data_IF_195241390749
#
_entry.id   IF_195241390749
#
_cell.length_a   1.000
_cell.length_b   1.000
_cell.length_c   1.000
_cell.angle_alpha   90.00
_cell.angle_beta   90.00
_cell.angle_gamma   90.00
#
_symmetry.space_group_name_H-M   'P 1'
#
loop_
_entity.id
_entity.type
_entity.pdbx_description
1 polymer ?
#
# COMPACT_ATOMS: atom_id res chain seq x y z
N UNK A 1 -0.95 -17.57 -54.00
CA UNK A 1 -1.78 -16.52 -53.35
C UNK A 1 -1.01 -17.61 -51.62
N UNK A 2 0.08 -16.86 -51.59
CA UNK A 2 0.57 -17.56 -50.54
C UNK A 2 -0.13 -17.77 -48.94
N UNK A 3 -0.50 -18.23 -48.55
CA UNK A 3 -1.00 -18.25 -47.59
C UNK A 3 0.61 -17.94 -46.41
N UNK A 4 0.08 -16.59 -45.39
CA UNK A 4 0.81 -16.68 -44.63
C UNK A 4 0.86 -17.51 -43.44
N UNK A 5 1.63 -18.37 -43.41
CA UNK A 5 1.94 -18.96 -41.96
C UNK A 5 1.49 -17.38 -40.75
N UNK A 6 0.04 -17.54 -40.12
CA UNK A 6 0.56 -16.81 -38.98
C UNK A 6 1.28 -17.61 -38.26
N UNK A 7 2.29 -17.48 -37.78
CA UNK A 7 3.74 -17.92 -36.93
C UNK A 7 2.61 -18.30 -35.27
N UNK A 8 2.94 -19.42 -35.24
CA UNK A 8 2.30 -20.16 -33.65
C UNK A 8 2.76 -19.62 -32.91
N UNK A 9 1.80 -18.71 -31.78
CA UNK A 9 2.54 -17.97 -30.76
C UNK A 9 3.07 -18.82 -29.89
N UNK A 10 4.30 -18.10 -28.73
CA UNK A 10 5.16 -18.43 -28.40
C UNK A 10 4.22 -19.43 -26.94
N UNK A 11 5.37 -20.71 -26.37
CA UNK A 11 4.47 -20.96 -25.35
C UNK A 11 3.62 -20.23 -24.19
N UNK A 12 2.26 -20.50 -23.91
CA UNK A 12 1.63 -20.13 -23.58
C UNK A 12 2.39 -19.70 -21.62
N UNK A 13 1.66 -18.52 -21.29
CA UNK A 13 2.80 -18.28 -20.20
C UNK A 13 1.44 -18.41 -19.00
N UNK A 14 1.75 -18.17 -17.75
CA UNK A 14 1.16 -18.41 -16.38
C UNK A 14 2.50 -17.88 -15.15
N UNK A 15 1.99 -16.54 -14.70
CA UNK A 15 2.96 -15.94 -14.17
C UNK A 15 2.25 -15.60 -12.44
N UNK A 16 3.08 -14.74 -11.69
CA UNK A 16 2.69 -14.65 -10.01
C UNK A 16 3.15 -13.13 -10.27
N UNK A 17 1.97 -12.18 -10.03
CA UNK A 17 2.40 -11.12 -9.73
C UNK A 17 2.13 -10.60 -8.47
N UNK A 18 3.24 -9.74 -7.50
CA UNK A 18 3.31 -9.40 -6.34
C UNK A 18 4.02 -7.68 -6.27
N UNK A 19 4.24 -7.30 -4.80
CA UNK A 19 4.84 -6.18 -4.50
C UNK A 19 4.38 -5.77 -3.66
N UNK A 20 5.07 -4.56 -2.88
CA UNK A 20 4.57 -3.74 -1.72
C UNK A 20 5.58 -4.68 -0.89
N UNK A 21 6.46 -5.01 -0.55
CA UNK A 21 7.15 -5.73 0.40
C UNK A 21 7.85 -5.41 2.06
N UNK A 22 8.22 -4.15 1.14
CA UNK A 22 8.64 -3.10 2.26
C UNK A 22 9.66 -3.77 3.42
N UNK A 23 10.19 -4.59 2.75
CA UNK A 23 11.43 -4.88 3.49
C UNK A 23 12.00 -4.40 4.44
N UNK A 24 11.93 -4.98 5.97
CA UNK A 24 12.46 -3.63 7.00
C UNK A 24 11.08 -2.47 7.86
N UNK A 25 10.09 -3.05 7.10
CA UNK A 25 8.97 -2.23 8.04
C UNK A 25 8.32 -3.11 9.45
N UNK A 26 7.81 -2.13 10.24
CA UNK A 26 7.93 -2.42 11.27
C UNK A 26 6.14 -1.92 11.73
N UNK A 27 5.57 -2.74 12.55
CA UNK A 27 4.27 -2.55 13.21
C UNK A 27 4.57 -1.95 14.57
N UNK A 28 4.38 -0.87 14.71
CA UNK A 28 4.81 -0.18 16.24
C UNK A 28 5.90 -0.31 16.30
N UNK A 29 6.49 -0.85 17.48
CA UNK A 29 8.05 -1.62 17.98
C UNK A 29 8.32 -2.71 17.34
N UNK A 30 6.88 -3.67 17.09
CA UNK A 30 6.99 -5.00 16.59
C UNK A 30 7.87 -4.66 15.22
N UNK A 31 9.00 -6.39 14.86
CA UNK A 31 9.77 -5.69 13.81
C UNK A 31 9.20 -7.72 12.89
N UNK A 32 8.70 -6.48 12.18
CA UNK A 32 7.80 -8.23 11.05
C UNK A 32 8.84 -9.08 10.32
N UNK A 33 10.21 -8.61 10.47
CA UNK A 33 11.14 -9.68 9.21
C UNK A 33 10.67 -11.37 9.61
N UNK A 34 10.21 -11.46 10.68
CA UNK A 34 9.86 -13.39 10.63
C UNK A 34 8.62 -13.29 10.05
N UNK A 35 7.45 -12.83 10.16
CA UNK A 35 6.33 -12.55 9.28
C UNK A 35 6.55 -12.38 7.34
N UNK A 36 8.12 -11.46 7.11
CA UNK A 36 8.20 -11.06 6.12
C UNK A 36 8.29 -12.27 5.35
N UNK A 37 9.75 -13.25 6.14
CA UNK A 37 10.31 -14.43 5.39
C UNK A 37 8.97 -15.58 5.53
N UNK A 38 8.00 -15.47 6.95
CA UNK A 38 6.50 -16.76 6.22
C UNK A 38 5.69 -16.33 5.34
N UNK A 39 5.35 -15.10 4.58
CA UNK A 39 4.86 -14.85 3.26
C UNK A 39 5.37 -14.92 2.66
N UNK A 40 6.82 -14.82 2.01
CA UNK A 40 7.05 -15.41 1.53
C UNK A 40 7.47 -16.78 0.77
N UNK A 41 7.77 -17.69 1.93
CA UNK A 41 7.74 -18.91 1.76
C UNK A 41 6.82 -19.30 1.33
N UNK A 42 5.67 -18.58 2.12
CA UNK A 42 3.70 -19.33 1.45
C UNK A 42 3.65 -18.86 -0.14
N UNK A 43 4.55 -17.59 -0.64
CA UNK A 43 4.40 -17.00 -1.95
C UNK A 43 4.88 -18.20 -2.87
N UNK A 44 6.23 -18.30 -2.25
CA UNK A 44 7.18 -19.78 -3.03
C UNK A 44 6.47 -20.62 -3.26
N UNK A 45 5.53 -21.10 -1.75
CA UNK A 45 4.48 -22.33 -1.80
C UNK A 45 3.64 -22.32 -3.15
N UNK A 46 2.66 -20.99 -3.32
CA UNK A 46 1.78 -21.05 -4.38
C UNK A 46 2.48 -20.69 -5.68
N UNK A 47 3.79 -19.92 -5.96
CA UNK A 47 4.57 -20.46 -7.02
C UNK A 47 4.45 -21.53 -7.54
N UNK A 48 5.28 -22.64 -7.16
CA UNK A 48 5.46 -24.00 -7.12
C UNK A 48 3.55 -24.82 -7.43
N UNK A 49 2.84 -24.59 -6.35
CA UNK A 49 1.58 -24.85 -6.31
C UNK A 49 1.21 -24.81 -8.28
N UNK A 50 0.79 -23.37 -8.36
CA UNK A 50 0.27 -23.29 -9.84
C UNK A 50 1.14 -23.49 -10.82
N UNK A 51 2.33 -23.59 -10.32
CA UNK A 51 3.27 -23.64 -12.04
C UNK A 51 3.82 -22.81 -12.35
N UNK A 52 3.79 -21.59 -12.21
CA UNK A 52 4.11 -20.21 -12.76
C UNK A 52 5.07 -20.53 -13.62
N UNK A 53 5.53 -19.64 -14.62
CA UNK A 53 6.54 -20.18 -15.47
C UNK A 53 7.66 -18.46 -15.21
N UNK A 54 6.83 -17.56 -14.60
CA UNK A 54 7.54 -16.37 -14.15
C UNK A 54 7.12 -15.75 -12.64
N UNK A 55 8.11 -14.75 -12.17
CA UNK A 55 7.35 -13.99 -11.23
C UNK A 55 7.49 -12.48 -11.30
N UNK A 56 6.58 -11.16 -11.22
CA UNK A 56 7.13 -10.23 -11.50
C UNK A 56 6.64 -9.61 -10.19
N UNK A 57 7.31 -8.72 -9.51
CA UNK A 57 7.53 -7.59 -8.76
C UNK A 57 7.05 -6.65 -9.28
N UNK A 58 6.53 -5.73 -8.63
CA UNK A 58 6.22 -4.28 -9.25
C UNK A 58 6.28 -3.12 -7.88
N UNK A 59 7.15 -3.41 -7.50
CA UNK A 59 8.26 -2.63 -6.36
C UNK A 59 7.87 -2.27 -4.89
N UNK A 60 8.48 -1.54 -4.27
CA UNK A 60 8.97 -0.92 -3.08
C UNK A 60 9.04 -2.56 -2.50
N UNK A 61 10.41 -2.90 -2.78
CA UNK A 61 11.47 -4.00 -2.30
C UNK A 61 11.69 -3.68 -0.31
N UNK A 62 11.98 -2.39 -0.31
CA UNK A 62 12.00 -2.17 0.83
C UNK A 62 11.68 -0.79 1.10
N UNK A 63 11.09 -0.61 2.62
CA UNK A 63 10.57 0.21 3.67
C UNK A 63 10.74 1.60 3.54
N UNK A 64 12.60 1.94 3.04
CA UNK A 64 13.28 2.71 2.85
C UNK A 64 14.38 3.20 1.70
N UNK A 65 14.71 4.23 1.36
CA UNK A 65 15.87 4.41 0.47
C UNK A 65 17.32 3.86 0.99
N UNK A 66 17.19 3.71 2.02
CA UNK A 66 18.41 3.01 3.03
C UNK A 66 17.93 2.44 3.77
N UNK A 67 17.43 0.90 3.42
CA UNK A 67 17.29 -0.09 4.00
C UNK A 67 18.85 -0.48 5.29
N UNK A 68 18.59 -1.03 6.52
CA UNK A 68 19.26 -1.46 7.26
C UNK A 68 20.27 -3.13 6.45
N UNK A 69 21.13 -3.00 7.41
CA UNK A 69 22.14 -4.72 6.97
C UNK A 69 20.71 -5.77 6.78
N UNK A 70 20.26 -6.08 8.00
CA UNK A 70 19.22 -7.12 7.70
C UNK A 70 18.30 -7.29 6.70
N UNK A 71 17.65 -5.75 6.35
CA UNK A 71 16.27 -5.90 5.26
C UNK A 71 17.66 -5.93 3.64
N UNK A 72 18.46 -5.94 3.77
CA UNK A 72 19.36 -6.06 2.56
C UNK A 72 19.44 -7.25 2.53
N UNK A 73 19.93 -8.20 3.55
CA UNK A 73 20.48 -9.67 3.48
C UNK A 73 19.34 -10.59 3.60
N UNK A 74 17.94 -10.10 3.70
CA UNK A 74 16.51 -11.12 3.71
C UNK A 74 16.07 -10.75 2.24
N UNK A 75 16.14 -9.63 1.37
CA UNK A 75 16.04 -9.58 0.29
C UNK A 75 17.22 -10.13 -0.85
N UNK A 76 18.16 -10.35 -0.62
CA UNK A 76 19.54 -10.93 -1.02
C UNK A 76 18.68 -12.53 -0.86
N UNK A 77 18.50 -13.38 0.18
CA UNK A 77 18.36 -14.58 0.47
C UNK A 77 16.79 -14.76 -0.02
N UNK A 78 15.93 -13.82 -0.15
CA UNK A 78 14.60 -13.97 -0.97
C UNK A 78 15.05 -14.15 -2.65
N UNK A 79 16.05 -13.25 -3.22
CA UNK A 79 15.87 -13.38 -4.63
C UNK A 79 17.29 -14.60 -5.03
N UNK A 80 17.58 -14.96 -4.14
CA UNK A 80 18.69 -16.63 -4.10
C UNK A 80 18.00 -17.27 -4.26
N UNK A 81 16.92 -17.60 -3.45
CA UNK A 81 15.69 -18.35 -3.48
C UNK A 81 14.70 -18.22 -4.94
N UNK A 82 14.45 -17.24 -4.81
CA UNK A 82 13.41 -17.02 -6.64
C UNK A 82 13.91 -17.62 -7.69
N UNK A 83 15.64 -17.41 -8.13
CA UNK A 83 15.81 -17.42 -9.08
C UNK A 83 16.94 -18.15 -9.18
N UNK A 84 17.77 -18.28 -7.67
CA UNK A 84 19.29 -19.32 -8.21
C UNK A 84 18.37 -20.65 -7.78
N UNK A 85 17.76 -20.68 -6.96
CA UNK A 85 17.44 -22.17 -5.90
C UNK A 85 16.05 -22.46 -7.30
N UNK A 86 14.78 -21.97 -6.99
CA UNK A 86 13.71 -22.36 -7.90
C UNK A 86 13.81 -21.94 -9.23
N UNK A 87 14.58 -21.54 -9.86
CA UNK A 87 14.97 -21.05 -11.18
C UNK A 87 13.85 -20.20 -12.11
N UNK A 88 12.85 -19.24 -11.21
CA UNK A 88 12.17 -18.47 -11.68
C UNK A 88 12.43 -17.62 -12.18
N UNK A 89 12.52 -17.13 -13.49
CA UNK A 89 12.43 -15.64 -14.09
C UNK A 89 12.13 -14.78 -13.16
N UNK A 90 12.58 -13.82 -13.12
CA UNK A 90 12.37 -12.36 -12.46
C UNK A 90 12.11 -11.35 -13.26
N UNK A 91 10.63 -10.90 -12.89
CA UNK A 91 10.58 -9.36 -13.90
C UNK A 91 10.29 -8.24 -12.60
N UNK A 92 10.89 -7.36 -12.04
CA UNK A 92 11.42 -6.58 -11.17
C UNK A 92 11.26 -5.17 -11.58
N UNK A 93 10.85 -4.43 -11.11
CA UNK A 93 11.31 -2.77 -10.77
C UNK A 93 11.36 -2.18 -9.46
N UNK A 94 11.76 -0.99 -9.63
CA UNK A 94 12.07 -0.35 -8.10
C UNK A 94 10.50 0.31 -7.82
N UNK A 95 10.07 0.81 -6.60
CA UNK A 95 8.98 1.73 -6.36
C UNK A 95 9.39 2.99 -5.89
N UNK A 96 8.62 3.89 -4.90
CA UNK A 96 8.67 4.94 -4.53
C UNK A 96 9.72 5.19 -3.68
N UNK A 97 9.60 3.79 -2.57
CA UNK A 97 10.55 3.95 -1.05
C UNK A 97 12.14 3.48 -1.69
N UNK A 98 12.22 2.74 -3.13
CA UNK A 98 13.19 1.95 -3.49
C UNK A 98 14.45 3.08 -3.44
N UNK A 99 15.78 3.00 -3.32
CA UNK A 99 16.79 3.68 -3.99
C UNK A 99 17.29 3.02 -5.62
N UNK A 100 16.55 3.72 -6.33
CA UNK A 100 17.06 3.01 -7.66
C UNK A 100 18.00 2.75 -8.04
N UNK A 101 19.51 4.08 -7.84
CA UNK A 101 20.71 3.65 -8.20
C UNK A 101 21.20 2.39 -7.17
N UNK A 102 20.62 2.22 -6.58
CA UNK A 102 21.44 1.10 -4.86
C UNK A 102 20.69 -0.29 -5.57
N UNK A 103 19.69 -0.54 -6.08
CA UNK A 103 18.86 -1.89 -6.31
C UNK A 103 19.53 -1.95 -8.01
N UNK A 104 20.12 -0.75 -8.79
CA UNK A 104 20.70 -1.09 -10.21
C UNK A 104 21.82 -1.68 -9.83
N UNK A 105 22.59 -2.04 -9.01
CA UNK A 105 23.76 -2.60 -8.72
C UNK A 105 23.27 -4.24 -8.87
N UNK A 106 24.24 -4.36 -10.07
CA UNK A 106 23.96 -5.74 -10.33
C UNK A 106 23.76 -6.14 -11.68
N UNK A 107 22.66 -5.47 -12.21
CA UNK A 107 22.19 -5.54 -13.28
C UNK A 107 22.46 -6.23 -14.34
N UNK A 108 23.50 -5.69 -14.82
CA UNK A 108 23.97 -6.04 -16.28
C UNK A 108 24.84 -7.74 -16.15
N UNK A 109 24.86 -8.54 -14.69
CA UNK A 109 24.97 -9.46 -14.30
C UNK A 109 23.90 -10.40 -14.26
N UNK A 110 22.60 -9.74 -13.48
CA UNK A 110 21.81 -10.61 -12.96
C UNK A 110 20.88 -10.90 -14.53
N UNK A 111 20.81 -10.53 -15.86
CA UNK A 111 19.86 -10.93 -17.20
C UNK A 111 21.04 -12.04 -17.45
N UNK A 112 22.30 -12.41 -17.23
CA UNK A 112 22.64 -13.80 -17.39
C UNK A 112 21.90 -15.13 -16.50
N UNK A 113 20.87 -14.51 -15.63
CA UNK A 113 20.35 -15.76 -15.01
C UNK A 113 18.28 -15.54 -15.14
N UNK A 114 18.02 -14.84 -16.02
CA UNK A 114 16.92 -14.65 -16.23
C UNK A 114 16.17 -13.69 -15.11
N UNK A 115 17.42 -13.08 -14.72
CA UNK A 115 16.79 -11.57 -13.58
C UNK A 115 17.07 -10.53 -14.26
N UNK A 116 15.33 -9.76 -14.28
CA UNK A 116 15.30 -8.79 -15.15
C UNK A 116 14.95 -7.67 -14.20
N UNK A 117 16.13 -6.74 -13.30
CA UNK A 117 15.55 -5.35 -12.55
C UNK A 117 15.35 -3.96 -13.34
N UNK A 118 14.28 -3.51 -13.84
CA UNK A 118 14.30 -2.03 -14.36
C UNK A 118 14.28 -1.41 -13.32
N UNK A 119 15.22 -0.17 -13.16
CA UNK A 119 15.00 1.12 -12.69
C UNK A 119 15.48 2.20 -12.56
N UNK A 120 15.50 2.56 -13.91
CA UNK A 120 15.72 3.57 -14.84
C UNK A 120 14.28 4.02 -15.95
N UNK A 121 13.96 4.94 -16.22
CA UNK A 121 13.04 5.10 -17.45
C UNK A 121 13.65 4.76 -18.95
N UNK A 122 14.86 4.79 -19.45
CA UNK A 122 14.78 4.25 -20.32
C UNK A 122 14.90 2.91 -20.77
N UNK A 123 15.03 2.23 -19.53
CA UNK A 123 15.01 0.29 -19.07
C UNK A 123 13.71 0.24 -19.71
N UNK A 124 12.56 0.65 -19.28
CA UNK A 124 11.17 0.54 -20.04
C UNK A 124 10.94 -0.03 -21.21
N UNK A 125 11.52 0.79 -22.06
CA UNK A 125 11.35 0.91 -23.70
C UNK A 125 11.99 -0.48 -24.09
N UNK A 126 12.85 -1.37 -23.36
CA UNK A 126 13.48 -2.19 -23.69
C UNK A 126 12.30 -3.95 -22.91
N UNK A 127 11.49 -4.13 -23.94
CA UNK A 127 10.83 -5.31 -23.17
C UNK A 127 11.34 -6.71 -22.70
N UNK A 128 10.74 -6.83 -21.66
CA UNK A 128 11.08 -8.67 -21.89
C UNK A 128 10.26 -9.57 -22.40
N UNK A 129 11.09 -10.74 -23.30
CA UNK A 129 9.86 -11.75 -23.70
C UNK A 129 10.22 -12.46 -23.67
N UNK A 130 8.66 -13.25 -23.09
CA UNK A 130 8.84 -14.77 -22.02
C UNK A 130 7.78 -15.59 -22.69
N UNK A 131 7.78 -16.71 -23.43
CA UNK A 131 6.78 -17.12 -24.25
C UNK A 131 5.56 -16.72 -25.06
N UNK A 132 4.79 -16.54 -24.98
CA UNK A 132 3.87 -15.65 -26.06
C UNK A 132 3.06 -14.14 -25.08
N UNK A 133 4.10 -13.57 -24.09
CA UNK A 133 4.24 -12.53 -23.43
C UNK A 133 5.38 -11.44 -23.92
N UNK A 134 5.02 -10.32 -24.29
CA UNK A 134 6.28 -9.04 -23.47
C UNK A 134 5.68 -8.19 -22.52
N UNK A 135 7.33 -8.07 -21.60
CA UNK A 135 6.78 -7.11 -20.35
C UNK A 135 7.67 -6.27 -20.25
N UNK A 136 6.83 -5.11 -19.95
CA UNK A 136 6.86 -3.67 -20.02
C UNK A 136 7.50 -3.46 -18.62
N UNK A 137 8.60 -3.71 -18.17
CA UNK A 137 8.89 -3.13 -16.73
C UNK A 137 9.27 -1.87 -16.25
N UNK A 138 7.84 -1.32 -15.93
CA UNK A 138 8.39 0.28 -16.22
C UNK A 138 8.66 0.73 -14.63
N UNK A 139 9.50 1.83 -14.60
CA UNK A 139 9.93 1.83 -12.85
C UNK A 139 9.36 3.00 -12.55
N UNK A 140 8.93 2.97 -11.09
CA UNK A 140 8.81 4.26 -10.63
C UNK A 140 9.89 5.37 -10.59
N UNK A 141 9.68 6.44 -11.65
CA UNK A 141 10.25 7.47 -11.96
C UNK A 141 9.57 8.68 -11.50
N UNK A 142 10.61 10.33 -11.15
CA UNK A 142 10.28 11.22 -11.03
C UNK A 142 9.54 12.52 -12.33
N UNK A 143 9.21 13.20 -12.11
CA UNK A 143 8.86 14.15 -13.43
C UNK A 143 10.02 14.86 -14.17
N UNK A 144 10.75 15.06 -12.88
CA UNK A 144 12.34 15.62 -13.62
C UNK A 144 12.84 14.20 -14.22
N UNK A 145 12.89 13.02 -14.16
CA UNK A 145 13.48 12.05 -14.84
C UNK A 145 12.99 11.74 -15.94
N UNK A 146 11.12 11.81 -16.50
CA UNK A 146 10.49 12.32 -17.20
C UNK A 146 11.30 13.26 -17.82
N UNK A 147 10.60 14.57 -17.54
CA UNK A 147 11.03 15.46 -18.41
C UNK A 147 12.82 15.34 -19.50
N UNK A 148 13.73 14.79 -18.66
CA UNK A 148 15.70 14.65 -19.07
C UNK A 148 14.91 13.55 -20.30
N UNK A 149 14.20 12.53 -20.01
CA UNK A 149 14.54 11.62 -20.73
C UNK A 149 13.67 11.80 -22.52
N UNK A 150 12.50 13.03 -21.73
CA UNK A 150 11.90 12.91 -23.33
C UNK A 150 11.86 14.55 -23.61
N UNK A 151 13.24 15.35 -23.40
CA UNK A 151 13.39 16.93 -22.94
C UNK A 151 11.81 17.48 -23.37
N UNK A 152 10.72 17.24 -22.45
CA UNK A 152 9.68 17.90 -22.51
C UNK A 152 9.00 17.86 -21.16
N UNK A 153 8.78 19.08 -20.69
CA UNK A 153 7.95 19.22 -19.52
C UNK A 153 6.50 18.97 -19.25
N UNK A 154 6.22 18.50 -17.71
CA UNK A 154 5.13 17.84 -17.92
C UNK A 154 4.93 18.47 -16.10
N UNK A 155 3.36 18.72 -16.20
CA UNK A 155 2.59 19.28 -15.11
C UNK A 155 2.34 17.92 -14.00
N UNK A 156 1.95 16.92 -14.74
CA UNK A 156 1.65 15.62 -13.70
C UNK A 156 1.89 14.73 -14.41
N UNK A 157 2.35 13.22 -13.31
CA UNK A 157 2.25 12.33 -13.80
C UNK A 157 1.74 11.37 -15.26
N UNK A 158 -0.13 11.78 -15.23
CA UNK A 158 -0.50 11.13 -16.50
C UNK A 158 -0.21 11.62 -17.57
N UNK A 159 0.54 13.12 -17.97
CA UNK A 159 0.95 13.63 -19.15
C UNK A 159 2.39 12.61 -19.17
N UNK A 160 2.98 12.37 -18.02
CA UNK A 160 4.29 11.74 -18.24
C UNK A 160 4.14 10.23 -18.77
N UNK A 161 3.05 9.87 -18.31
CA UNK A 161 2.44 8.32 -18.62
C UNK A 161 1.92 7.81 -19.88
N UNK A 162 1.26 9.48 -20.10
CA UNK A 162 1.25 9.01 -21.85
C UNK A 162 2.51 8.76 -22.67
N UNK A 163 3.26 10.00 -22.52
CA UNK A 163 4.42 9.29 -23.66
C UNK A 163 4.98 8.08 -23.15
N UNK A 164 5.09 7.28 -22.50
CA UNK A 164 5.82 6.33 -21.89
C UNK A 164 4.76 5.36 -22.53
N UNK A 165 3.44 5.50 -22.56
CA UNK A 165 2.69 4.35 -22.74
C UNK A 165 2.89 4.12 -24.68
N UNK A 166 2.69 5.39 -25.20
CA UNK A 166 3.33 5.51 -26.35
C UNK A 166 4.03 4.86 -26.78
N UNK A 167 5.79 5.03 -26.12
CA UNK A 167 6.59 4.43 -26.34
C UNK A 167 6.81 2.77 -25.97
N UNK A 168 5.97 2.46 -25.61
CA UNK A 168 6.01 0.76 -25.21
C UNK A 168 5.20 0.84 -26.02
N UNK A 169 3.79 1.52 -26.98
CA UNK A 169 3.21 0.68 -27.94
C UNK A 169 3.97 0.38 -29.38
N UNK A 170 4.79 1.71 -29.47
CA UNK A 170 5.59 1.60 -30.84
C UNK A 170 6.71 0.10 -30.55
N UNK A 171 6.87 -0.75 -29.54
CA UNK A 171 7.80 -1.77 -28.99
C UNK A 171 6.50 -3.14 -29.11
N UNK A 172 5.03 -2.87 -29.46
CA UNK A 172 4.53 -3.85 -29.22
C UNK A 172 4.65 -5.10 -30.41
N UNK A 173 5.34 -6.50 -30.00
CA UNK A 173 5.15 -7.59 -30.61
C UNK A 173 3.54 -8.04 -31.09
N UNK A 174 3.20 -7.62 -32.50
CA UNK A 174 1.78 -8.42 -32.83
C UNK A 174 1.67 -10.03 -32.36
N UNK A 175 0.57 -10.41 -32.05
CA UNK A 175 0.53 -12.05 -31.82
C UNK A 175 1.00 -12.57 -29.97
N UNK A 176 1.72 -11.47 -29.42
CA UNK A 176 1.83 -11.43 -27.94
C UNK A 176 1.01 -10.20 -26.93
N UNK A 177 1.05 -11.21 -26.11
CA UNK A 177 -0.10 -10.80 -24.68
C UNK A 177 1.20 -9.61 -24.40
N UNK A 178 0.53 -8.14 -24.25
CA UNK A 178 1.28 -7.14 -23.72
C UNK A 178 1.58 -7.02 -21.96
N UNK A 179 1.92 -6.85 -21.30
CA UNK A 179 1.83 -7.11 -19.64
C UNK A 179 2.19 -5.33 -19.74
N UNK A 180 1.70 -4.97 -18.89
CA UNK A 180 2.40 -3.16 -18.41
C UNK A 180 2.83 -4.01 -16.66
N UNK A 181 3.97 -3.06 -16.11
CA UNK A 181 4.39 -3.70 -14.91
C UNK A 181 4.77 -2.01 -14.18
N UNK A 182 4.06 -1.28 -13.38
CA UNK A 182 3.96 -0.18 -12.86
C UNK A 182 3.95 0.28 -11.17
N UNK A 183 4.62 1.02 -11.15
CA UNK A 183 4.08 1.69 -9.74
C UNK A 183 3.97 2.76 -9.35
N UNK A 184 2.77 3.33 -9.37
CA UNK A 184 1.89 4.72 -9.35
C UNK A 184 0.51 4.80 -8.70
N UNK A 185 -0.16 5.58 -8.19
CA UNK A 185 -1.58 5.95 -7.92
C UNK A 185 -2.22 5.47 -9.28
N UNK A 186 -3.33 4.56 -9.59
CA UNK A 186 -4.16 4.77 -10.30
C UNK A 186 -5.46 5.87 -10.15
N UNK A 187 -6.70 6.57 -10.87
CA UNK A 187 -7.43 6.66 -10.52
C UNK A 187 -8.57 5.80 -10.23
N UNK A 188 -8.94 6.72 -9.16
CA UNK A 188 -10.52 5.63 -8.90
C UNK A 188 -9.52 4.40 -7.45
N UNK A 189 -8.52 4.72 -7.10
CA UNK A 189 -8.22 3.26 -5.93
C UNK A 189 -8.54 3.69 -4.75
N UNK A 190 -8.88 3.46 -4.20
CA UNK A 190 -9.17 3.02 -2.42
C UNK A 190 -7.51 2.68 -1.71
N UNK A 191 -7.14 3.73 -0.69
CA UNK A 191 -6.12 4.03 -0.06
C UNK A 191 -6.04 2.58 1.24
N UNK A 192 -5.06 3.17 1.73
CA UNK A 192 -4.39 2.86 3.33
C UNK A 192 -3.42 3.84 4.26
N UNK A 193 -3.93 3.65 5.14
CA UNK A 193 -2.88 4.37 5.82
C UNK A 193 -1.13 4.59 6.04
N UNK A 194 -1.07 2.89 5.40
CA UNK A 194 0.53 2.62 5.84
C UNK A 194 1.73 3.59 4.04
N UNK A 195 0.46 3.70 3.41
CA UNK A 195 1.19 4.14 2.01
C UNK A 195 1.39 5.82 2.32
N UNK A 196 2.18 6.04 1.69
CA UNK A 196 2.79 7.55 1.13
C UNK A 196 2.09 8.44 0.93
N UNK A 197 1.54 9.97 1.90
CA UNK A 197 0.30 10.43 1.64
C UNK A 197 0.76 12.32 0.79
N UNK A 198 2.10 11.56 0.31
CA UNK A 198 2.94 13.01 -0.14
C UNK A 198 2.33 12.89 -2.18
N UNK A 199 0.95 14.16 -1.55
CA UNK A 199 0.25 14.14 -3.41
C UNK A 199 0.85 15.66 -3.45
N UNK A 200 2.43 15.75 -2.79
CA UNK A 200 3.09 17.45 -3.36
C UNK A 200 4.05 16.89 -4.21
N UNK A 201 3.77 18.20 -5.29
CA UNK A 201 4.26 18.26 -6.56
C UNK A 201 3.77 17.57 -7.85
N UNK A 202 2.57 17.60 -8.00
CA UNK A 202 1.93 17.24 -9.28
C UNK A 202 1.61 15.62 -9.78
N UNK A 203 2.02 14.88 -8.93
CA UNK A 203 1.89 13.52 -8.63
C UNK A 203 0.03 13.04 -8.82
N UNK A 204 -0.56 13.62 -9.53
CA UNK A 204 -1.97 13.47 -9.54
C UNK A 204 -1.97 11.50 -9.93
N UNK A 205 -3.10 11.59 -9.77
CA UNK A 205 -3.87 9.92 -10.03
C UNK A 205 -3.89 9.69 -11.61
N UNK A 206 -3.33 8.73 -11.74
CA UNK A 206 -3.00 8.60 -13.46
C UNK A 206 -4.24 7.75 -14.14
N UNK A 207 -4.78 8.36 -14.88
CA UNK A 207 -6.09 7.60 -15.54
C UNK A 207 -6.05 6.09 -16.24
N UNK A 208 -6.84 4.99 -15.72
CA UNK A 208 -6.81 4.12 -16.12
C UNK A 208 -6.99 3.52 -17.93
N UNK A 209 -7.77 4.08 -18.09
CA UNK A 209 -7.89 4.41 -19.57
C UNK A 209 -6.89 4.51 -20.51
N UNK A 210 -5.49 4.72 -19.73
CA UNK A 210 -4.30 4.82 -21.15
C UNK A 210 -3.78 3.36 -20.90
N UNK A 211 -4.02 2.48 -20.36
CA UNK A 211 -3.37 1.22 -20.32
C UNK A 211 -4.44 0.31 -20.98
N UNK A 212 -5.23 0.92 -21.53
CA UNK A 212 -6.27 -0.11 -22.60
C UNK A 212 -5.83 -1.18 -23.62
N UNK A 213 -4.77 -0.61 -23.95
CA UNK A 213 -3.96 -1.19 -24.88
C UNK A 213 -3.12 -2.58 -24.55
N UNK A 214 -2.89 -2.73 -23.14
CA UNK A 214 -2.56 -3.61 -22.36
C UNK A 214 -3.08 -5.01 -22.29
N UNK A 215 -2.83 -6.55 -21.95
CA UNK A 215 -3.47 -7.17 -22.03
C UNK A 215 -3.91 -7.39 -20.35
N UNK A 216 -2.92 -7.31 -19.83
CA UNK A 216 -2.84 -7.10 -18.42
C UNK A 216 -1.65 -6.20 -17.51
N UNK A 217 -1.83 -4.89 -16.92
CA UNK A 217 -1.29 -3.79 -15.74
C UNK A 217 -1.31 -4.31 -14.58
N UNK A 218 0.21 -4.82 -14.26
CA UNK A 218 0.63 -5.24 -12.68
C UNK A 218 0.87 -3.99 -11.77
N UNK A 219 0.60 -3.58 -11.79
CA UNK A 219 0.62 -2.52 -10.44
C UNK A 219 0.73 -2.80 -8.87
N UNK A 220 2.09 -1.99 -8.37
CA UNK A 220 2.19 -1.87 -6.81
C UNK A 220 1.78 -0.04 -6.73
N UNK A 221 2.43 -0.03 -5.11
CA UNK A 221 2.02 0.95 -4.79
C UNK A 221 0.84 1.16 -3.76
N UNK A 222 0.13 0.74 -3.43
CA UNK A 222 -1.25 0.34 -2.95
C UNK A 222 -1.08 -1.22 -2.08
N UNK A 223 -1.02 -0.76 -0.85
CA UNK A 223 -1.57 -2.19 -0.10
C UNK A 223 -2.46 -3.22 -0.19
N UNK A 224 -3.91 -2.45 -0.44
CA UNK A 224 -4.95 -3.28 -0.87
C UNK A 224 -4.97 -4.13 -2.53
N UNK A 225 -4.94 -5.49 -2.61
CA UNK A 225 -5.49 -5.67 -3.92
C UNK A 225 -6.52 -5.49 -4.64
N UNK A 226 -7.39 -5.25 -3.73
CA UNK A 226 -9.00 -5.01 -4.30
C UNK A 226 -9.02 -3.38 -3.93
N UNK A 227 -8.02 -2.51 -4.48
CA UNK A 227 -8.33 -1.02 -4.21
C UNK A 227 -8.58 -0.62 -5.11
N UNK A 228 -8.93 -1.62 -6.88
CA UNK A 228 -9.23 -1.01 -7.92
C UNK A 228 -10.02 -2.29 -8.50
N UNK A 229 -11.25 -1.89 -9.01
CA UNK A 229 -12.09 -3.07 -9.27
C UNK A 229 -12.40 -2.90 -10.98
N UNK A 230 -11.26 -3.47 -11.47
CA UNK A 230 -11.09 -3.54 -12.79
C UNK A 230 -10.47 -4.81 -13.21
N UNK A 231 -10.50 -5.12 -14.73
CA UNK A 231 -10.65 -7.21 -14.56
C UNK A 231 -8.91 -7.08 -14.92
N UNK A 232 -8.42 -6.21 -15.25
CA UNK A 232 -7.11 -6.63 -16.06
C UNK A 232 -6.21 -5.79 -15.76
N UNK A 233 -6.52 -4.28 -14.73
CA UNK A 233 -5.67 -3.52 -13.76
C UNK A 233 -5.74 -3.94 -12.62
N UNK A 234 -4.50 -4.34 -11.91
CA UNK A 234 -4.30 -5.15 -10.57
C UNK A 234 -3.24 -4.29 -10.04
N UNK A 235 -3.46 -3.85 -8.60
CA UNK A 235 -2.64 -3.70 -7.61
C UNK A 235 -1.86 -5.02 -6.89
N UNK A 236 -1.04 -5.41 -6.57
CA UNK A 236 -0.39 -6.80 -5.75
C UNK A 236 -1.36 -6.87 -4.68
N UNK A 237 -1.11 -5.39 -4.04
CA UNK A 237 -1.24 -5.36 -2.91
C UNK A 237 0.37 -5.56 -2.02
N UNK A 238 0.13 -5.46 -0.35
CA UNK A 238 1.40 -6.16 0.43
C UNK A 238 1.18 -7.43 0.53
N UNK A 239 1.67 -8.28 0.81
CA UNK A 239 1.89 -9.39 1.07
C UNK A 239 1.78 -9.77 3.08
N UNK A 240 1.44 -8.92 3.17
CA UNK A 240 1.42 -8.61 5.04
C UNK A 240 0.49 -7.25 5.22
N UNK A 241 0.03 -7.15 6.33
CA UNK A 241 -0.61 -6.18 6.84
C UNK A 241 0.33 -5.13 7.41
N UNK A 242 0.19 -3.80 6.96
CA UNK A 242 1.04 -2.71 7.33
C UNK A 242 0.96 -2.06 8.41
N UNK A 243 -0.87 -1.86 8.15
CA UNK A 243 -1.69 -0.52 9.60
C UNK A 243 -2.99 -1.12 9.73
N UNK A 244 -3.26 -0.59 11.03
CA UNK A 244 -4.50 -1.13 11.49
C UNK A 244 -5.65 -0.91 10.32
N UNK A 245 -5.63 -0.28 9.46
CA UNK A 245 -6.32 0.15 8.78
C UNK A 245 -6.88 -1.11 7.02
N UNK A 246 -5.41 -2.21 7.38
CA UNK A 246 -5.87 -3.16 6.93
C UNK A 246 -6.02 -4.65 7.33
N UNK A 247 -6.82 -3.90 8.57
CA UNK A 247 -6.87 -5.25 9.25
C UNK A 247 -7.87 -6.50 9.15
N UNK A 248 -8.94 -5.91 8.09
CA UNK A 248 -10.19 -6.80 7.55
C UNK A 248 -9.55 -6.81 5.82
N UNK A 249 -8.15 -6.57 5.54
CA UNK A 249 -7.44 -6.92 4.25
C UNK A 249 -7.09 -8.35 4.37
N UNK A 250 -7.49 -9.29 2.57
CA UNK A 250 -6.78 -10.01 2.63
C UNK A 250 -5.49 -10.02 1.58
N UNK A 251 -4.69 -10.83 2.18
CA UNK A 251 -3.34 -10.57 1.25
C UNK A 251 -2.40 -11.57 0.87
N UNK A 252 -1.83 -11.56 -0.20
CA UNK A 252 -1.96 -12.46 -1.17
C UNK A 252 -1.42 -12.17 -2.63
N UNK A 253 -1.38 -12.79 -3.61
CA UNK A 253 -0.77 -12.56 -4.73
C UNK A 253 -1.78 -12.72 -6.00
N UNK A 254 -1.68 -12.20 -7.02
CA UNK A 254 -2.42 -12.52 -8.41
C UNK A 254 -1.96 -13.35 -8.93
N UNK A 255 -2.54 -14.46 -9.45
CA UNK A 255 -2.08 -15.62 -11.02
C UNK A 255 -2.66 -14.85 -12.10
N UNK A 256 -1.64 -14.70 -13.07
CA UNK A 256 -2.13 -14.46 -14.30
C UNK A 256 -1.74 -15.33 -15.70
N UNK A 257 -2.70 -16.17 -15.70
CA UNK A 257 -2.99 -16.77 -17.08
C UNK A 257 -3.28 -16.80 -18.12
N UNK A 258 -2.23 -16.73 -19.25
CA UNK A 258 -2.83 -16.51 -20.54
C UNK A 258 -3.59 -17.23 -21.46
N UNK A 259 -4.06 -18.55 -21.18
CA UNK A 259 -4.94 -19.26 -21.46
C UNK A 259 -6.72 -19.13 -20.45
N UNK A 260 -6.25 -17.86 -19.51
CA UNK A 260 -7.65 -17.78 -19.19
C UNK A 260 -7.81 -16.01 -19.08
N UNK A 261 -9.72 -15.61 -18.73
CA UNK A 261 -10.03 -14.32 -19.58
C UNK A 261 -9.49 -13.67 -18.78
N UNK A 262 -9.62 -13.84 -16.97
CA UNK A 262 -9.14 -13.29 -16.22
C UNK A 262 -8.28 -13.42 -15.16
N UNK A 263 -7.28 -12.74 -14.23
CA UNK A 263 -6.61 -13.08 -13.10
C UNK A 263 -7.34 -13.65 -12.23
N UNK A 264 -6.64 -14.54 -10.89
CA UNK A 264 -7.28 -14.74 -10.04
C UNK A 264 -6.45 -14.76 -8.54
N UNK A 265 -7.31 -14.43 -7.87
CA UNK A 265 -5.89 -14.24 -6.54
C UNK A 265 -5.82 -15.23 -5.58
N UNK A 266 -4.91 -15.64 -5.44
CA UNK A 266 -4.29 -16.42 -4.29
C UNK A 266 -4.18 -15.79 -2.53
N UNK A 267 -4.56 -16.08 -1.95
CA UNK A 267 -4.60 -15.82 -0.62
C UNK A 267 -3.23 -16.44 0.21
N UNK A 268 -2.63 -15.63 0.86
CA UNK A 268 -1.43 -15.67 1.82
C UNK A 268 -2.18 -15.97 3.20
N UNK A 269 -1.91 -16.60 4.32
CA UNK A 269 -2.60 -16.96 5.59
C UNK A 269 -1.07 -16.14 6.22
N UNK A 270 -1.87 -15.32 6.88
CA UNK A 270 -0.56 -14.59 8.12
C UNK A 270 0.15 -15.73 8.95
N UNK A 271 1.32 -15.18 9.66
CA UNK A 271 1.68 -16.15 10.58
C UNK A 271 0.91 -15.83 11.74
N UNK A 272 1.14 -14.50 12.22
CA UNK A 272 0.41 -13.59 13.39
C UNK A 272 -0.51 -12.62 13.02
N UNK A 273 -2.05 -12.68 12.89
CA UNK A 273 -2.72 -11.54 11.96
C UNK A 273 -3.16 -10.61 13.25
N UNK A 274 -3.56 -9.54 12.25
CA UNK A 274 -3.56 -8.05 12.72
C UNK A 274 -5.44 -7.76 13.12
N UNK A 275 -5.26 -7.23 14.33
CA UNK A 275 -7.21 -6.88 14.59
C UNK A 275 -7.00 -5.67 15.13
N UNK A 276 -8.37 -5.09 14.88
CA UNK A 276 -8.46 -4.07 15.24
C UNK A 276 -9.94 -3.79 16.06
N UNK A 277 -9.46 -3.71 17.33
CA UNK A 277 -10.64 -3.89 18.25
C UNK A 277 -10.95 -2.08 18.72
N UNK A 278 -12.30 -1.91 18.98
CA UNK A 278 -12.89 -0.76 19.14
C UNK A 278 -14.06 -1.32 20.50
N UNK A 279 -14.10 -0.35 21.50
CA UNK A 279 -14.84 -0.32 22.73
C UNK A 279 -14.37 -0.03 23.83
N UNK A 280 -14.98 0.03 25.16
CA UNK A 280 -14.68 0.88 26.29
C UNK A 280 -13.30 -0.20 26.35
N UNK A 281 -12.29 0.18 27.65
CA UNK A 281 -11.12 -0.65 28.48
C UNK A 281 -12.31 -1.42 29.13
N UNK A 282 -13.18 -1.08 29.90
CA UNK A 282 -14.10 -2.42 30.77
C UNK A 282 -14.41 -3.43 29.84
N UNK A 283 -14.89 -3.31 28.38
CA UNK A 283 -15.53 -4.46 27.50
C UNK A 283 -14.34 -5.05 27.10
N UNK A 284 -13.29 -4.25 26.52
CA UNK A 284 -11.96 -5.14 26.01
C UNK A 284 -10.80 -5.98 27.10
N UNK A 285 -11.45 -5.43 28.26
CA UNK A 285 -10.59 -6.48 29.14
C UNK A 285 -11.46 -7.89 29.69
N UNK A 286 -12.47 -7.84 28.86
CA UNK A 286 -13.45 -8.94 29.38
C UNK A 286 -13.05 -10.26 29.05
N UNK A 287 -12.22 -11.22 29.79
CA UNK A 287 -12.24 -12.61 29.43
C UNK A 287 -12.54 -13.10 27.45
N UNK A 288 -14.22 -12.96 27.74
CA UNK A 288 -15.13 -13.64 26.39
C UNK A 288 -14.55 -12.28 25.18
N UNK A 289 -14.22 -11.71 25.48
CA UNK A 289 -13.20 -10.61 24.38
C UNK A 289 -11.83 -10.62 24.02
N UNK A 290 -11.32 -11.00 24.86
CA UNK A 290 -9.91 -11.92 25.16
C UNK A 290 -9.91 -12.98 23.90
N UNK A 291 -10.53 -13.94 24.23
CA UNK A 291 -10.68 -15.19 23.56
C UNK A 291 -10.98 -14.89 22.31
N UNK A 292 -11.94 -14.02 21.86
CA UNK A 292 -11.83 -13.93 20.32
C UNK A 292 -10.71 -13.43 19.64
N UNK A 293 -9.48 -13.10 20.15
CA UNK A 293 -8.30 -12.82 19.64
C UNK A 293 -7.50 -13.70 19.74
N UNK A 294 -7.16 -14.63 18.09
CA UNK A 294 -5.92 -15.70 18.48
C UNK A 294 -4.55 -15.44 19.30
N UNK A 295 -3.68 -16.00 20.04
CA UNK A 295 -2.73 -15.57 20.85
C UNK A 295 -1.32 -15.20 19.70
N UNK A 296 -0.65 -14.36 19.99
CA UNK A 296 0.10 -14.13 18.60
C UNK A 296 -0.10 -12.78 18.14
N UNK A 297 -1.80 -12.68 18.11
CA UNK A 297 -2.08 -11.59 17.26
C UNK A 297 -1.71 -10.17 17.54
N UNK A 298 -1.56 -9.31 16.25
CA UNK A 298 -1.18 -8.06 16.40
C UNK A 298 -2.55 -7.18 16.84
N UNK A 299 -2.22 -6.14 17.47
CA UNK A 299 -3.92 -5.33 18.58
C UNK A 299 -3.55 -4.09 18.08
N UNK A 300 -4.57 -3.21 17.44
CA UNK A 300 -5.16 -1.90 17.42
C UNK A 300 -5.93 -1.59 18.21
N UNK A 301 -6.28 -0.89 19.40
CA UNK A 301 -7.20 -0.41 20.17
C UNK A 301 -7.76 0.70 19.78
N UNK A 302 -9.09 1.19 19.50
CA UNK A 302 -9.31 2.26 19.93
C UNK A 302 -10.41 2.68 20.96
N UNK A 303 -10.24 3.18 21.76
CA UNK A 303 -10.96 3.15 23.08
C UNK A 303 -12.14 4.26 22.78
N UNK A 304 -13.59 4.02 23.14
CA UNK A 304 -14.41 4.61 22.99
C UNK A 304 -15.15 5.35 24.27
N UNK A 305 -14.00 4.80 25.38
CA UNK A 305 -14.31 5.49 26.80
C UNK A 305 -14.84 6.80 26.52
N UNK A 306 -15.72 7.67 26.98
CA UNK A 306 -15.84 9.19 27.61
C UNK A 306 -15.18 10.33 28.04
N UNK A 307 -14.59 8.99 29.22
CA UNK A 307 -14.16 9.64 30.17
C UNK A 307 -12.78 8.93 30.53
N UNK A 308 -12.12 9.96 30.92
CA UNK A 308 -10.37 9.22 30.96
C UNK A 308 -10.75 8.27 31.98
N UNK A 309 -9.77 7.12 31.41
CA UNK A 309 -10.16 5.92 32.39
C UNK A 309 -8.48 5.56 32.92
N UNK A 310 -7.97 5.44 34.29
CA UNK A 310 -7.12 5.21 34.77
C UNK A 310 -6.23 4.33 34.63
N UNK A 311 -4.65 3.78 33.79
CA UNK A 311 -4.31 2.49 33.85
C UNK A 311 -4.86 2.15 32.53
N UNK A 312 -5.15 2.45 31.76
CA UNK A 312 -5.89 2.00 30.79
C UNK A 312 -4.74 1.15 29.44
N UNK A 313 -3.78 1.84 29.42
CA UNK A 313 -2.39 0.94 28.61
C UNK A 313 -2.07 -0.12 29.19
N UNK A 314 -1.80 -0.19 30.62
CA UNK A 314 -1.34 -1.12 31.04
C UNK A 314 -2.52 -2.57 31.05
N UNK A 315 -3.60 -1.92 31.57
CA UNK A 315 -4.77 -3.13 31.55
C UNK A 315 -5.18 -3.74 30.09
N UNK A 316 -4.84 -2.77 29.14
CA UNK A 316 -5.02 -3.20 27.36
C UNK A 316 -3.88 -4.82 27.30
N UNK A 317 -2.68 -3.42 27.71
CA UNK A 317 -1.68 -4.49 27.53
C UNK A 317 -1.09 -6.13 28.05
N UNK A 318 -1.96 -6.08 29.26
CA UNK A 318 -2.06 -6.91 30.04
C UNK A 318 -2.94 -8.35 28.82
N UNK A 319 -3.96 -7.78 28.29
CA UNK A 319 -4.73 -8.87 27.53
C UNK A 319 -4.22 -8.96 26.01
N UNK A 320 -3.64 -8.12 25.64
CA UNK A 320 -3.04 -7.86 24.18
C UNK A 320 -1.84 -7.93 24.45
N UNK A 321 -0.78 -8.95 24.39
CA UNK A 321 0.69 -7.74 24.61
C UNK A 321 1.25 -7.60 23.30
N UNK A 322 0.92 -8.32 22.42
CA UNK A 322 1.43 -7.51 21.01
C UNK A 322 0.73 -6.25 20.62
N UNK A 323 -0.21 -5.22 21.72
CA UNK A 323 -0.99 -4.29 20.93
C UNK A 323 0.09 -2.98 20.61
N UNK A 324 0.35 -2.73 19.68
CA UNK A 324 1.32 -1.91 18.49
C UNK A 324 0.72 -0.16 18.62
N UNK A 325 -0.78 -0.05 18.65
CA UNK A 325 -1.06 1.13 18.34
C UNK A 325 -2.98 1.57 20.22
N UNK A 326 -2.67 2.31 20.69
CA UNK A 326 -4.08 2.70 20.99
C UNK A 326 -4.32 4.05 20.85
N UNK A 327 -5.32 4.29 20.44
CA UNK A 327 -6.22 5.61 20.03
C UNK A 327 -7.11 6.07 21.11
N UNK A 328 -7.82 7.24 21.45
CA UNK A 328 -9.18 7.27 21.51
C UNK A 328 -10.02 8.05 20.26
N UNK A 329 -11.18 7.60 20.56
CA UNK A 329 -12.06 7.54 19.62
C UNK A 329 -11.94 9.50 19.81
N UNK A 330 -11.69 10.03 18.35
CA UNK A 330 -12.14 11.02 18.35
C UNK A 330 -13.15 11.64 17.73
N UNK A 331 -14.46 12.59 18.66
CA UNK A 331 -15.67 13.18 18.08
C UNK A 331 -15.68 13.44 16.42
N UNK A 332 -16.11 12.43 15.60
CA UNK A 332 -16.36 13.05 14.35
C UNK A 332 -16.83 14.18 14.73
N UNK A 333 -15.46 15.50 13.72
CA UNK A 333 -15.58 16.76 13.71
C UNK A 333 -16.46 16.49 12.23
N UNK A 334 -17.65 17.11 12.45
CA UNK A 334 -18.45 17.17 11.33
C UNK A 334 -17.92 18.68 10.40
N UNK A 335 -16.83 18.82 9.56
CA UNK A 335 -16.70 19.99 9.44
C UNK A 335 -17.45 20.78 8.07
N UNK A 336 -18.63 19.97 8.36
CA UNK A 336 -19.99 20.32 7.01
C UNK A 336 -20.75 21.09 8.47
N UNK A 337 -20.54 21.88 8.74
CA UNK A 337 -21.33 23.33 9.84
C UNK A 337 -20.97 23.95 10.89
N UNK A 338 -19.78 24.81 10.83
CA UNK A 338 -19.80 25.80 11.49
C UNK A 338 -20.92 26.56 11.13
N UNK A 339 -22.22 26.85 11.37
CA UNK A 339 -23.03 28.16 11.10
C UNK A 339 -22.28 28.98 11.77
N UNK A 340 -21.79 30.49 10.91
CA UNK A 340 -21.55 31.50 11.23
C UNK A 340 -22.47 31.85 12.35
N UNK A 341 -22.47 32.26 13.77
CA UNK A 341 -22.93 32.40 14.84
C UNK A 341 -23.09 34.38 14.95
N UNK A 342 -23.65 34.65 14.16
CA UNK A 342 -24.59 36.01 14.02
C UNK A 342 -23.98 36.35 15.50
N UNK A 343 -23.48 37.65 15.66
CA UNK A 343 -23.30 38.10 17.37
C UNK A 343 -22.04 37.88 18.11
N UNK A 344 -21.36 37.22 17.55
CA UNK A 344 -20.31 36.13 18.35
C UNK A 344 -19.46 37.76 18.96
N UNK A 345 -19.48 39.05 18.61
CA UNK A 345 -18.89 39.82 19.13
C UNK A 345 -19.71 40.28 20.60
N UNK A 346 -21.08 40.14 20.43
CA UNK A 346 -21.50 40.64 21.68
C UNK A 346 -22.41 39.76 22.71
N UNK A 347 -21.63 38.09 22.50
CA UNK A 347 -22.18 37.49 23.70
C UNK A 347 -20.96 37.48 24.62
N UNK A 348 -21.47 37.21 25.93
CA UNK A 348 -20.83 36.70 26.91
C UNK A 348 -19.57 35.76 26.58
N UNK A 349 -18.50 35.80 27.28
CA UNK A 349 -17.86 34.58 27.39
C UNK A 349 -18.16 33.18 27.61
N UNK A 350 -19.09 33.34 28.69
CA UNK A 350 -19.67 31.88 29.01
C UNK A 350 -20.61 31.19 27.86
N UNK A 351 -21.07 32.09 27.54
CA UNK A 351 -21.94 31.81 25.95
C UNK A 351 -21.37 31.53 24.94
N UNK A 352 -20.38 31.89 24.95
CA UNK A 352 -19.53 31.51 23.82
C UNK A 352 -18.70 30.18 23.78
N UNK A 353 -18.49 30.43 24.90
CA UNK A 353 -18.01 28.66 25.04
C UNK A 353 -18.91 27.60 25.17
N UNK A 354 -20.16 27.62 26.10
CA UNK A 354 -20.99 26.94 25.38
C UNK A 354 -21.50 26.80 24.39
N UNK A 355 -21.85 27.63 23.18
CA UNK A 355 -22.06 27.42 22.09
C UNK A 355 -21.14 27.16 20.93
N UNK A 356 -19.72 27.33 21.13
CA UNK A 356 -18.43 26.56 20.85
C UNK A 356 -18.94 24.99 21.50
N UNK A 357 -18.62 24.58 22.32
CA UNK A 357 -18.82 23.59 23.35
C UNK A 357 -20.08 22.71 22.45
N UNK A 358 -20.69 23.22 22.29
CA UNK A 358 -21.94 22.63 21.80
C UNK A 358 -22.36 22.51 20.15
N UNK A 359 -21.41 22.91 19.33
CA UNK A 359 -20.91 22.84 18.08
C UNK A 359 -20.06 22.03 17.67
N UNK A 360 -19.06 21.91 18.90
CA UNK A 360 -17.93 20.95 18.77
C UNK A 360 -17.76 19.23 19.08
N UNK A 361 -18.92 19.37 20.31
CA UNK A 361 -19.04 17.95 20.85
C UNK A 361 -20.40 17.56 20.50
N UNK A 362 -21.24 18.00 19.77
CA UNK A 362 -22.59 17.98 19.60
C UNK A 362 -23.66 17.68 20.56
N UNK A 363 -23.79 18.50 21.87
CA UNK A 363 -23.93 18.11 23.26
C UNK A 363 -23.67 19.74 23.91
N UNK A 364 -24.69 19.46 24.84
CA UNK A 364 -24.47 20.93 26.15
C UNK A 364 -23.42 20.85 26.86
N UNK A 365 -23.03 21.72 27.51
CA UNK A 365 -22.43 21.57 28.75
C UNK A 365 -23.23 21.21 30.15
N UNK A 366 -22.70 20.35 30.97
CA UNK A 366 -23.48 19.88 32.02
C UNK A 366 -23.06 21.19 32.81
N UNK A 367 -24.31 21.08 33.74
CA UNK A 367 -23.90 22.29 34.81
C UNK A 367 -22.83 22.06 35.53
N UNK A 368 -22.00 21.02 35.92
CA UNK A 368 -20.60 20.88 36.46
C UNK A 368 -19.46 21.42 35.85
N UNK A 369 -19.57 21.07 34.58
CA UNK A 369 -18.39 21.95 33.86
C UNK A 369 -19.08 23.33 33.05
N UNK A 370 -19.83 23.74 33.31
CA UNK A 370 -20.52 25.13 33.43
C UNK A 370 -20.05 25.71 34.48
N UNK A 371 -20.14 25.23 35.82
CA UNK A 371 -19.66 26.16 36.53
C UNK A 371 -17.82 26.50 36.86
N UNK A 372 -17.34 25.33 36.47
CA UNK A 372 -15.87 25.26 36.31
C UNK A 372 -15.59 26.39 35.24
N UNK A 373 -16.09 26.57 34.25
CA UNK A 373 -16.42 27.57 33.15
C UNK A 373 -16.31 29.08 33.42
N UNK A 374 -17.36 29.11 34.46
CA UNK A 374 -17.59 30.21 35.36
C UNK A 374 -16.16 30.90 36.41
N UNK A 375 -16.07 29.82 36.80
CA UNK A 375 -15.17 30.34 38.23
C UNK A 375 -13.45 30.47 37.51
N UNK A 376 -13.03 30.00 36.29
CA UNK A 376 -11.59 30.04 35.39
C UNK A 376 -11.99 31.84 35.18
N UNK A 377 -13.24 31.55 34.32
CA UNK A 377 -13.41 32.71 33.85
C UNK A 377 -13.55 34.14 34.51
N UNK A 378 -14.17 34.26 36.19
CA UNK A 378 -13.95 34.75 37.04
C UNK A 378 -12.59 35.07 38.07
N UNK A 379 -11.76 34.31 37.90
CA UNK A 379 -10.78 34.20 38.29
C UNK A 379 -9.39 34.80 37.43
N UNK A 380 -9.69 35.03 36.52
CA UNK A 380 -8.99 35.97 35.25
C UNK A 380 -9.28 37.34 35.08
N UNK A 381 -10.80 37.40 35.45
CA UNK A 381 -11.07 38.84 35.72
C UNK A 381 -11.12 39.32 36.64
N UNK A 382 -10.51 39.40 37.79
CA UNK A 382 -9.77 39.25 38.75
C UNK A 382 -8.65 40.16 38.87
N UNK A 383 -7.60 39.45 37.99
CA UNK A 383 -6.45 39.60 37.84
C UNK A 383 -5.88 40.79 37.08
N UNK A 384 -6.52 41.68 36.15
CA UNK A 384 -6.96 42.78 36.16
C UNK A 384 -7.13 43.93 36.72
#
# INVERSE_FOLDING_TARGET
MLKKSIGKGGPKMKFLHTGDWHLGKKLGDFDLRQEQWDAFLKLVAIAKEEKVDAIVIAGDLYDSPRPNEDSVALLNRMLVQLNLEEKYPLLMINGNHDSAVRLNTGNQWYRLNHFYLNTRLEDAFDPVEIGDCQFFLVPYFKLAQAKNYFDKDYQDLAQAMQDVVACCQEKFVVGKKHVFVGHFFAAGSLRSDSETKVEVGGLGAVPVDLFASFDYVALGHIHKANALQMDKVKYSGSPLKFSASEAKDKKGVWIVDTNMDAPYFREIQPLNDLYQLKGTVAELTRAEKRQEIPVGSYVSVIMTDEKPVFDSYERLLACYPHMFNLQRQTPAFSSTGFEVVAGVGEMQPTELVQTFFSQVIGKDLEPADLALVEDCLQKVGKED
#
